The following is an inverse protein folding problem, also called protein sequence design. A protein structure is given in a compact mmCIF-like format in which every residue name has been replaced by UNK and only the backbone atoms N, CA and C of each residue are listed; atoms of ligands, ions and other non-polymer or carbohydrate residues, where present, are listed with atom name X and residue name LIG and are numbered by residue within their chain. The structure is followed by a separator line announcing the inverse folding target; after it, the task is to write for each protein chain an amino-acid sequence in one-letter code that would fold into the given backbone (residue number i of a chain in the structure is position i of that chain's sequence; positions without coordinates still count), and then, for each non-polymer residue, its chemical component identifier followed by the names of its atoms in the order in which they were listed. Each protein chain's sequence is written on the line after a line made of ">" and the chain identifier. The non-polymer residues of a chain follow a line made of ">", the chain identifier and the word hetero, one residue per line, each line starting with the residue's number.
data_IF_935660775117
#
_entry.id   IF_935660775117
#
_cell.length_a   1.000
_cell.length_b   1.000
_cell.length_c   1.000
_cell.angle_alpha   90.00
_cell.angle_beta   90.00
_cell.angle_gamma   90.00
#
_symmetry.space_group_name_H-M   'P 1'
#
loop_
_entity.id
_entity.type
_entity.pdbx_description
1 polymer ?
#
# COMPACT_ATOMS: atom_id res chain seq x y z
N UNK A 1 13.48 18.12 14.83
CA UNK A 1 14.08 17.88 12.95
C UNK A 1 12.82 17.17 12.37
N UNK A 2 12.41 17.88 11.57
CA UNK A 2 11.99 17.47 10.03
C UNK A 2 11.92 16.11 9.94
N UNK A 3 11.51 15.30 9.84
CA UNK A 3 11.20 13.61 9.51
C UNK A 3 11.23 13.69 8.17
N UNK A 4 11.95 13.50 6.95
CA UNK A 4 11.38 13.73 5.33
C UNK A 4 10.82 12.53 4.98
N UNK A 5 9.10 13.11 3.92
CA UNK A 5 9.00 12.24 3.47
C UNK A 5 9.20 10.88 3.11
N UNK A 6 8.82 9.85 2.53
CA UNK A 6 9.53 8.66 2.02
C UNK A 6 7.95 8.41 1.56
N UNK A 7 7.94 8.32 0.03
CA UNK A 7 6.89 7.83 -0.82
C UNK A 7 7.33 6.21 -1.07
N UNK A 8 6.52 4.89 -1.19
CA UNK A 8 6.71 3.72 -1.05
C UNK A 8 5.76 3.67 -2.33
N UNK A 9 6.02 3.44 -3.89
CA UNK A 9 5.11 3.10 -4.76
C UNK A 9 5.44 1.35 -5.14
N UNK A 10 3.85 0.72 -4.79
CA UNK A 10 3.39 -0.54 -5.04
C UNK A 10 3.06 -0.84 -6.29
N UNK A 11 3.18 -1.47 -7.11
CA UNK A 11 2.63 -1.93 -8.28
C UNK A 11 1.75 -2.99 -8.13
N UNK A 12 0.69 -3.10 -8.63
CA UNK A 12 -0.44 -4.39 -8.14
C UNK A 12 -0.80 -4.81 -9.51
N UNK A 13 -0.79 -6.06 -9.66
CA UNK A 13 -1.78 -6.78 -11.06
C UNK A 13 -1.39 -8.24 -10.39
N UNK A 14 -2.59 -8.86 -10.08
CA UNK A 14 -2.81 -9.98 -9.76
C UNK A 14 -1.83 -10.93 -8.91
N UNK A 15 -1.88 -10.19 -7.61
CA UNK A 15 -1.21 -10.14 -6.05
C UNK A 15 -2.11 -10.31 -4.95
N UNK A 16 -3.73 -10.57 -5.18
CA UNK A 16 -4.29 -10.50 -4.17
C UNK A 16 -4.32 -11.27 -2.87
N UNK A 17 -3.54 -12.27 -3.38
CA UNK A 17 -2.78 -13.52 -2.11
C UNK A 17 -1.62 -12.99 -1.22
N UNK A 18 -1.46 -12.07 -1.92
CA UNK A 18 0.34 -11.63 -1.02
C UNK A 18 -0.06 -10.10 -0.60
N UNK A 19 -1.07 -9.18 -1.04
CA UNK A 19 -1.17 -7.69 -0.96
C UNK A 19 -1.08 -7.19 0.37
N UNK A 20 -2.27 -7.69 1.32
CA UNK A 20 -2.34 -7.14 2.29
C UNK A 20 -0.76 -7.58 3.57
N UNK A 21 -0.29 -9.21 3.07
CA UNK A 21 1.01 -9.06 3.84
C UNK A 21 2.04 -8.07 3.43
N UNK A 22 2.29 -7.51 2.59
CA UNK A 22 3.12 -7.02 1.96
C UNK A 22 2.99 -5.49 2.39
N UNK A 23 1.97 -5.30 2.16
CA UNK A 23 1.35 -4.05 2.49
C UNK A 23 1.50 -3.73 3.87
N UNK A 24 0.20 -4.59 4.94
CA UNK A 24 1.28 -4.70 6.25
C UNK A 24 2.36 -4.62 6.80
N UNK A 25 3.32 -5.19 6.27
CA UNK A 25 5.18 -4.91 6.25
C UNK A 25 5.33 -3.39 6.27
N UNK A 26 5.08 -2.88 5.05
CA UNK A 26 5.27 -1.19 5.02
C UNK A 26 4.85 -0.56 6.17
N UNK A 27 3.53 -0.91 6.31
CA UNK A 27 2.50 -0.40 7.64
C UNK A 27 3.38 -0.23 8.69
N UNK A 28 3.85 -1.30 9.05
CA UNK A 28 5.09 -1.69 10.30
C UNK A 28 6.00 -1.41 10.42
N UNK A 29 6.46 -0.73 9.15
CA UNK A 29 8.00 -0.18 9.52
C UNK A 29 7.92 0.73 10.57
N UNK A 30 9.59 0.86 11.22
CA UNK A 30 10.10 1.77 12.43
C UNK A 30 9.84 3.26 11.95
N UNK A 31 10.49 3.62 10.66
CA UNK A 31 10.07 4.64 10.13
C UNK A 31 8.65 5.08 9.63
N UNK A 32 7.65 5.95 10.24
CA UNK A 32 6.11 6.59 10.08
C UNK A 32 6.09 7.55 9.37
N UNK A 33 7.17 8.27 9.04
CA UNK A 33 6.72 9.13 7.95
C UNK A 33 6.54 8.96 6.53
N UNK A 34 5.36 8.02 5.89
CA UNK A 34 5.40 7.02 4.33
C UNK A 34 4.07 7.84 4.17
N UNK A 35 4.11 7.65 2.75
CA UNK A 35 3.37 7.32 2.10
C UNK A 35 3.78 6.30 1.24
N UNK A 36 2.20 5.14 0.75
CA UNK A 36 2.08 4.22 0.52
C UNK A 36 1.06 4.13 -0.79
N UNK A 37 1.81 4.23 -2.13
CA UNK A 37 1.03 4.50 -3.44
C UNK A 37 0.99 3.26 -4.37
N UNK A 38 -0.62 2.76 -4.01
CA UNK A 38 -0.91 1.14 -4.51
C UNK A 38 -1.11 1.83 -6.02
N UNK A 39 -0.57 1.05 -6.58
CA UNK A 39 -0.57 0.93 -8.61
C UNK A 39 -1.47 0.33 -8.76
N UNK A 40 -2.73 -0.05 -9.01
CA UNK A 40 -3.45 -1.15 -9.85
C UNK A 40 -2.84 -1.07 -11.25
N UNK A 41 -2.42 -1.93 -11.79
CA UNK A 41 -2.13 -2.08 -13.18
C UNK A 41 -2.42 -2.35 -14.20
N UNK A 42 -4.49 -2.73 -13.72
CA UNK A 42 -5.51 -3.22 -14.31
C UNK A 42 -5.40 -5.22 -13.75
N UNK A 43 -5.38 -4.91 -12.81
CA UNK A 43 -5.82 -6.28 -11.92
C UNK A 43 -6.89 -7.13 -12.24
N UNK A 44 -7.29 -8.57 -12.36
CA UNK A 44 -8.40 -8.94 -12.97
C UNK A 44 -8.81 -9.66 -11.93
N UNK A 45 -8.15 -9.25 -10.56
CA UNK A 45 -8.12 -9.93 -9.55
C UNK A 45 -9.06 -9.79 -8.78
N UNK A 46 -9.17 -9.73 -7.14
CA UNK A 46 -9.34 -9.54 -5.85
C UNK A 46 -8.29 -7.91 -5.76
N UNK A 47 -7.06 -7.99 -6.09
CA UNK A 47 -5.93 -7.30 -6.13
C UNK A 47 -6.92 -4.97 -5.82
N UNK A 48 -7.54 -4.99 -6.86
CA UNK A 48 -8.00 -3.90 -6.89
C UNK A 48 -8.82 -3.45 -5.61
N UNK A 49 -9.89 -4.42 -5.52
CA UNK A 49 -10.72 -4.66 -4.31
C UNK A 49 -9.96 -4.19 -2.74
N UNK A 50 -8.84 -5.36 -2.86
CA UNK A 50 -8.15 -4.82 -1.58
C UNK A 50 -7.33 -3.82 -1.66
N UNK A 51 -6.66 -3.15 -2.70
CA UNK A 51 -6.15 -2.38 -2.94
C UNK A 51 -7.35 -0.87 -2.18
N UNK A 52 -8.23 -0.65 -2.54
CA UNK A 52 -9.29 0.21 -2.00
C UNK A 52 -9.45 0.08 -0.58
N UNK A 53 -10.06 -1.20 0.08
CA UNK A 53 -9.95 -1.52 1.52
C UNK A 53 -9.17 -1.40 1.95
N UNK A 54 -8.07 -1.35 1.93
CA UNK A 54 -6.09 -1.04 2.83
C UNK A 54 -6.53 0.79 2.54
N UNK A 55 -6.70 1.42 1.75
CA UNK A 55 -6.42 3.12 1.69
C UNK A 55 -7.50 3.37 2.67
N UNK A 56 -8.73 2.40 2.79
CA UNK A 56 -10.07 3.39 3.63
C UNK A 56 -9.72 2.75 4.81
N UNK A 57 -8.69 2.20 5.81
CA UNK A 57 -7.72 1.66 6.98
C UNK A 57 -6.94 2.51 7.21
N UNK A 58 -6.05 3.24 6.50
CA UNK A 58 -5.02 3.76 6.62
C UNK A 58 -4.51 5.25 5.70
N UNK A 59 -4.76 6.30 6.15
CA UNK A 59 -4.74 7.79 5.93
C UNK A 59 -3.41 7.87 4.97
N UNK A 60 -2.02 7.19 5.47
CA UNK A 60 -1.11 6.95 4.33
C UNK A 60 -1.32 6.29 3.31
N UNK A 61 -2.02 5.58 2.93
CA UNK A 61 -2.32 4.69 1.91
C UNK A 61 -3.36 5.02 0.64
N UNK A 62 -2.69 5.25 -0.31
CA UNK A 62 -3.48 6.20 -1.62
C UNK A 62 -3.72 5.44 -3.35
#
# INVERSE_FOLDING_TARGET
>A
METALISVIVPVYNVAQYLEKSIASIQKQTYQNLEIILVDDGATDESGRLCDSIAEQDDRVS
#
